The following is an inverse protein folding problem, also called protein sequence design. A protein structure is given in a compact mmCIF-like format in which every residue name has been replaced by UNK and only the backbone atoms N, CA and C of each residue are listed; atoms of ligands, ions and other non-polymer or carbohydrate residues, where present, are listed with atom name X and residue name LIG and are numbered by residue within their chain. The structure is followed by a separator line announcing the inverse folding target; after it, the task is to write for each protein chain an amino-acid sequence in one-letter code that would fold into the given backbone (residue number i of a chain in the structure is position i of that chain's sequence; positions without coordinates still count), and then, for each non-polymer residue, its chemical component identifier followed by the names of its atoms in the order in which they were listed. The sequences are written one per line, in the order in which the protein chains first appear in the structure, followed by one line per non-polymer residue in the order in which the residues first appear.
data_IF_794221789577
#
_entry.id   IF_794221789577
#
_cell.length_a   1.000
_cell.length_b   1.000
_cell.length_c   1.000
_cell.angle_alpha   90.00
_cell.angle_beta   90.00
_cell.angle_gamma   90.00
#
_symmetry.space_group_name_H-M   'P 1'
#
loop_
_entity.id
_entity.type
_entity.pdbx_description
1 polymer ?
#
# COMPACT_ATOMS: atom_id res chain seq x y z
N UNK A 1 -19.11 -20.83 -17.18
CA UNK A 1 -17.91 -20.45 -16.95
C UNK A 1 -16.80 -20.01 -15.48
N UNK A 2 -16.82 -21.00 -14.80
CA UNK A 2 -16.29 -20.13 -13.41
C UNK A 2 -15.03 -19.25 -13.44
N UNK A 3 -14.90 -18.12 -12.97
CA UNK A 3 -13.76 -17.07 -12.80
C UNK A 3 -12.85 -17.52 -12.06
N UNK A 4 -11.71 -17.64 -12.30
CA UNK A 4 -10.97 -17.84 -11.49
C UNK A 4 -10.91 -17.26 -10.13
N UNK A 5 -11.04 -17.77 -9.14
CA UNK A 5 -10.70 -17.00 -8.25
C UNK A 5 -9.30 -15.92 -7.71
N UNK A 6 -9.21 -14.80 -8.09
CA UNK A 6 -8.37 -13.68 -7.51
C UNK A 6 -7.18 -14.65 -6.72
N UNK A 7 -6.38 -14.75 -6.88
CA UNK A 7 -5.16 -15.29 -5.89
C UNK A 7 -5.07 -14.01 -4.50
N UNK A 8 -6.31 -14.56 -3.82
CA UNK A 8 -6.28 -13.42 -2.38
C UNK A 8 -4.70 -13.12 -1.86
N UNK A 9 -3.98 -12.14 -1.92
CA UNK A 9 -2.96 -11.68 -1.31
C UNK A 9 -3.19 -12.35 0.20
N UNK A 10 -3.03 -13.00 1.18
CA UNK A 10 -2.83 -13.30 2.36
C UNK A 10 -2.46 -11.91 3.34
N UNK A 11 -2.46 -11.11 3.13
CA UNK A 11 -1.76 -9.48 3.91
C UNK A 11 -1.74 -9.64 5.37
N UNK A 12 -2.03 -10.30 5.96
CA UNK A 12 -2.18 -10.66 7.52
C UNK A 12 -0.20 -11.49 7.63
N UNK A 13 -0.54 -12.37 6.32
CA UNK A 13 1.00 -13.26 6.22
C UNK A 13 1.99 -12.39 5.84
N UNK A 14 2.26 -11.33 5.41
CA UNK A 14 2.63 -10.36 4.51
C UNK A 14 3.11 -9.52 5.63
N UNK A 15 2.04 -9.23 6.65
CA UNK A 15 2.33 -8.06 7.36
C UNK A 15 3.18 -8.48 8.51
N UNK A 16 3.16 -9.90 8.91
CA UNK A 16 3.60 -10.99 9.67
C UNK A 16 4.91 -10.72 9.70
N UNK A 17 5.26 -11.04 8.07
CA UNK A 17 6.93 -10.93 7.91
C UNK A 17 7.50 -9.52 7.68
N UNK A 18 6.55 -8.82 7.79
CA UNK A 18 7.15 -7.41 7.34
C UNK A 18 7.67 -6.48 9.01
N UNK A 19 6.54 -7.35 10.14
CA UNK A 19 7.15 -7.04 11.69
C UNK A 19 8.20 -7.96 11.59
N UNK A 20 8.34 -8.89 11.32
CA UNK A 20 9.62 -9.55 11.64
C UNK A 20 11.28 -9.06 11.31
N UNK A 21 10.66 -8.56 9.98
CA UNK A 21 11.98 -7.57 9.15
C UNK A 21 12.00 -6.68 10.21
N UNK A 22 11.12 -5.55 10.74
CA UNK A 22 11.66 -4.53 11.31
C UNK A 22 11.90 -5.09 12.71
N UNK A 23 11.49 -6.03 12.92
CA UNK A 23 12.45 -6.10 14.36
C UNK A 23 14.11 -6.65 14.46
N UNK A 24 13.94 -7.25 13.14
CA UNK A 24 15.55 -7.49 12.82
C UNK A 24 16.59 -6.16 12.33
N UNK A 25 15.69 -5.38 11.89
CA UNK A 25 15.61 -3.82 11.81
C UNK A 25 16.39 -3.17 13.28
N UNK A 26 15.80 -3.60 13.94
CA UNK A 26 15.67 -2.86 15.23
C UNK A 26 14.70 -1.56 15.53
N UNK A 27 13.77 -1.57 14.04
CA UNK A 27 12.99 -0.51 14.15
C UNK A 27 11.93 -0.27 14.84
N UNK A 28 11.28 -1.94 15.40
CA UNK A 28 10.13 -2.35 16.60
C UNK A 28 11.07 -3.13 17.51
N UNK A 29 10.67 -2.82 19.05
CA UNK A 29 10.90 -3.38 20.05
C UNK A 29 10.62 -4.66 19.57
N UNK A 30 11.58 -6.09 19.49
CA UNK A 30 11.18 -7.15 19.54
C UNK A 30 10.93 -7.51 21.17
N UNK A 31 9.78 -9.07 21.20
CA UNK A 31 9.14 -9.73 22.34
C UNK A 31 10.34 -9.60 23.24
N UNK A 32 11.58 -9.91 22.69
CA UNK A 32 12.70 -10.11 24.00
C UNK A 32 13.42 -9.11 24.92
N UNK A 33 13.86 -9.12 25.39
CA UNK A 33 14.62 -8.26 26.14
C UNK A 33 16.04 -7.21 25.78
N UNK A 34 16.19 -6.47 25.59
CA UNK A 34 17.68 -5.47 25.88
C UNK A 34 17.22 -4.72 24.55
N UNK A 35 17.58 -3.73 24.74
CA UNK A 35 17.57 -2.14 23.87
C UNK A 35 18.98 -2.25 23.46
N UNK A 36 19.33 -3.18 22.69
CA UNK A 36 20.74 -2.85 22.06
C UNK A 36 20.37 -2.02 20.45
N UNK A 37 21.28 -1.05 20.72
CA UNK A 37 21.81 0.08 20.06
C UNK A 37 20.82 0.03 18.00
N UNK A 38 20.48 0.74 17.83
CA UNK A 38 19.66 0.62 16.45
C UNK A 38 20.86 0.30 15.20
N UNK A 39 20.74 -0.76 14.29
CA UNK A 39 22.06 -1.46 13.39
C UNK A 39 23.18 -1.30 14.37
N UNK A 40 23.58 -2.50 14.93
CA UNK A 40 24.81 -3.29 15.27
C UNK A 40 25.09 -4.02 13.32
N UNK A 41 24.64 -3.06 12.63
CA UNK A 41 25.25 -4.05 11.06
C UNK A 41 26.71 -3.69 10.90
N UNK A 42 27.61 -4.55 9.46
CA UNK A 42 28.38 -3.63 9.53
C UNK A 42 27.97 -2.94 8.09
N UNK A 43 28.63 -2.01 7.80
CA UNK A 43 28.52 -1.26 6.40
C UNK A 43 28.28 -1.50 4.96
N UNK A 44 28.18 -2.98 4.72
CA UNK A 44 27.95 -3.69 3.55
C UNK A 44 26.58 -3.90 3.70
N UNK A 45 26.32 -4.53 4.97
CA UNK A 45 24.89 -5.05 5.63
C UNK A 45 23.80 -4.09 5.33
N UNK A 46 24.12 -2.84 5.92
CA UNK A 46 23.52 -1.38 5.94
C UNK A 46 23.02 -1.30 4.17
N UNK A 47 23.73 -1.12 3.81
CA UNK A 47 23.44 -0.93 2.36
C UNK A 47 22.35 -1.99 1.94
N UNK A 48 22.62 -3.43 1.33
CA UNK A 48 21.84 -4.23 1.15
C UNK A 48 20.41 -4.04 1.84
N UNK A 49 20.42 -4.27 3.14
CA UNK A 49 18.95 -3.69 3.64
C UNK A 49 18.68 -2.37 3.49
N UNK A 50 19.15 -1.40 2.81
CA UNK A 50 18.65 -0.27 2.34
C UNK A 50 17.70 -0.39 1.09
N UNK A 51 18.54 -0.89 -0.25
CA UNK A 51 18.17 -1.71 -1.33
C UNK A 51 17.08 -2.17 -0.93
N UNK A 52 16.75 -3.35 0.00
CA UNK A 52 15.72 -4.31 -0.12
C UNK A 52 14.82 -3.18 0.51
N UNK A 53 14.84 -2.68 1.53
CA UNK A 53 13.90 -1.66 2.16
C UNK A 53 13.08 -0.82 0.85
N UNK A 54 13.78 -0.35 0.23
CA UNK A 54 13.53 0.40 -1.52
C UNK A 54 12.45 0.00 -2.29
N UNK A 55 13.39 -1.51 -2.06
CA UNK A 55 11.94 -2.30 -3.00
C UNK A 55 11.21 -2.72 -2.39
N UNK A 56 10.76 -3.59 -1.20
CA UNK A 56 9.67 -3.15 -0.94
C UNK A 56 8.95 -2.07 -1.13
N UNK A 57 9.19 -1.05 -0.94
CA UNK A 57 8.45 0.16 -1.13
C UNK A 57 7.94 0.36 -2.22
N UNK A 58 8.79 0.13 -3.41
CA UNK A 58 8.04 0.20 -4.98
C UNK A 58 7.30 -0.97 -4.95
N UNK A 59 6.89 -1.82 -4.55
CA UNK A 59 6.05 -3.03 -4.65
C UNK A 59 5.18 -2.79 -3.82
N UNK A 60 5.00 -2.00 -2.85
CA UNK A 60 3.63 -1.36 -2.22
C UNK A 60 3.39 -0.07 -2.43
N UNK A 61 3.97 0.64 -2.97
CA UNK A 61 3.51 2.14 -4.11
C UNK A 61 2.71 1.38 -5.00
N UNK A 62 3.44 0.46 -6.39
CA UNK A 62 2.60 -0.17 -7.41
C UNK A 62 1.28 -0.86 -6.46
N UNK A 63 1.10 -1.39 -5.64
CA UNK A 63 -0.46 -1.91 -5.14
C UNK A 63 -1.38 -0.86 -4.69
N UNK A 64 -0.21 0.97 -3.98
CA UNK A 64 -1.31 1.78 -3.75
C UNK A 64 -1.77 2.38 -5.13
N UNK A 65 -1.08 2.19 -6.07
CA UNK A 65 -1.71 3.18 -7.21
C UNK A 65 -2.93 1.79 -7.96
N UNK A 66 -2.31 1.19 -8.20
CA UNK A 66 -3.13 0.12 -8.77
C UNK A 66 -4.97 -0.38 -8.05
N UNK A 67 -4.86 0.38 -6.43
CA UNK A 67 -6.10 -0.25 -5.95
C UNK A 67 -6.75 1.56 -5.76
N UNK A 68 -5.83 2.41 -6.06
CA UNK A 68 -6.62 3.88 -6.05
C UNK A 68 -7.21 3.65 -7.53
N UNK A 69 -6.97 2.77 -8.60
CA UNK A 69 -7.54 2.57 -9.63
C UNK A 69 -8.83 2.16 -9.99
N UNK A 70 -8.74 0.88 -9.00
CA UNK A 70 -10.07 0.09 -8.67
C UNK A 70 -11.52 0.68 -7.91
N UNK A 71 -10.81 1.75 -7.28
CA UNK A 71 -11.69 2.65 -6.37
C UNK A 71 -12.21 3.52 -7.38
N UNK A 72 -11.23 4.35 -8.17
CA UNK A 72 -11.59 5.13 -9.40
C UNK A 72 -12.87 4.31 -10.13
N UNK A 73 -12.63 3.33 -10.77
CA UNK A 73 -13.55 2.15 -11.79
C UNK A 73 -14.61 1.75 -10.94
N UNK A 74 -14.79 1.58 -9.79
CA UNK A 74 -16.08 1.13 -9.04
C UNK A 74 -16.75 2.48 -8.75
N UNK A 75 -16.18 3.36 -8.66
CA UNK A 75 -16.72 4.99 -8.62
C UNK A 75 -16.99 5.62 -9.40
N UNK A 76 -17.07 5.54 -10.98
CA UNK A 76 -17.13 5.64 -12.58
C UNK A 76 -18.66 5.86 -12.76
N UNK A 77 -18.71 7.04 -13.28
CA UNK A 77 -19.97 7.92 -13.54
C UNK A 77 -20.96 7.02 -13.81
N UNK A 78 -20.87 6.01 -14.77
CA UNK A 78 -22.13 5.30 -15.18
C UNK A 78 -22.73 4.45 -14.01
N UNK A 79 -21.65 4.81 -12.99
CA UNK A 79 -22.29 3.87 -11.41
C UNK A 79 -23.52 4.72 -10.89
N UNK A 80 -23.75 6.18 -10.99
CA UNK A 80 -24.40 7.23 -10.77
C UNK A 80 -24.49 7.31 -9.53
N UNK A 81 -25.19 7.16 -8.49
CA UNK A 81 -25.28 7.33 -6.83
C UNK A 81 -24.45 5.86 -6.23
N UNK A 82 -24.62 5.07 -6.54
CA UNK A 82 -24.08 4.09 -6.73
C UNK A 82 -22.85 3.36 -6.50
N UNK A 83 -22.01 4.22 -7.50
CA UNK A 83 -20.49 4.60 -7.47
C UNK A 83 -20.21 4.39 -5.85
N UNK A 84 -18.83 3.58 -6.02
CA UNK A 84 -18.44 3.35 -4.43
C UNK A 84 -18.18 4.97 -3.34
N UNK A 85 -17.10 5.63 -4.12
CA UNK A 85 -17.25 6.70 -3.41
C UNK A 85 -18.44 7.77 -3.85
N UNK A 86 -19.81 7.84 -3.51
CA UNK A 86 -20.99 8.13 -3.36
C UNK A 86 -21.47 7.76 -2.80
N UNK A 87 -22.03 6.23 -2.50
CA UNK A 87 -22.80 5.16 -2.09
C UNK A 87 -22.13 5.78 -0.51
N UNK A 88 -20.85 5.47 -0.50
CA UNK A 88 -20.33 6.27 1.04
C UNK A 88 -20.19 7.48 1.64
N UNK A 89 -21.03 8.24 0.60
CA UNK A 89 -21.14 10.02 1.32
C UNK A 89 -20.10 10.55 0.67
N UNK A 90 -19.33 10.16 0.23
CA UNK A 90 -18.42 11.28 -0.46
C UNK A 90 -17.99 11.53 -2.26
N UNK A 91 -18.27 13.05 -2.42
CA UNK A 91 -18.51 13.97 -3.45
C UNK A 91 -17.93 13.89 -4.38
N UNK A 92 -16.43 12.82 -4.20
CA UNK A 92 -15.54 12.72 -5.19
C UNK A 92 -14.65 11.67 -4.28
N UNK A 93 -14.02 10.75 -5.89
CA UNK A 93 -13.06 9.26 -5.45
C UNK A 93 -11.99 9.96 -4.46
N UNK A 94 -11.50 11.06 -5.21
CA UNK A 94 -10.12 11.69 -4.28
C UNK A 94 -10.74 12.00 -2.49
N UNK A 95 -11.68 12.67 -2.24
CA UNK A 95 -12.12 12.71 -0.99
C UNK A 95 -12.10 11.39 -0.62
N UNK A 96 -12.95 10.27 -0.96
CA UNK A 96 -13.09 9.33 -0.45
C UNK A 96 -11.71 8.71 -0.06
N UNK A 97 -10.80 8.33 -0.75
CA UNK A 97 -9.05 7.95 -0.63
C UNK A 97 -8.28 8.52 0.47
N UNK A 98 -8.28 10.16 0.46
CA UNK A 98 -7.87 10.93 1.43
C UNK A 98 -8.12 10.04 2.72
N UNK A 99 -9.79 10.27 3.11
CA UNK A 99 -10.51 9.72 4.02
C UNK A 99 -10.22 8.61 4.63
N UNK A 100 -10.12 7.66 3.60
CA UNK A 100 -9.56 5.85 4.22
C UNK A 100 -8.22 5.70 4.25
N UNK A 101 -7.00 6.50 3.51
CA UNK A 101 -5.39 6.46 3.46
C UNK A 101 -5.28 7.27 4.59
N UNK A 102 -6.08 8.45 4.78
CA UNK A 102 -4.98 9.49 5.38
C UNK A 102 -3.73 10.12 4.77
N UNK A 103 -3.77 10.04 3.31
CA UNK A 103 -3.08 10.45 2.87
C UNK A 103 -3.21 11.37 2.19
N UNK A 104 -2.16 12.51 1.89
CA UNK A 104 -2.59 14.39 1.79
C UNK A 104 -3.06 13.95 -0.32
N UNK A 105 -4.39 14.62 -0.25
CA UNK A 105 -4.85 15.01 -1.35
C UNK A 105 -3.55 15.39 -2.79
N UNK A 106 -2.27 15.99 -2.61
CA UNK A 106 -1.23 15.54 -3.96
C UNK A 106 -0.95 14.01 -4.03
N UNK A 107 -0.89 13.72 -2.67
CA UNK A 107 -0.81 11.89 -3.19
C UNK A 107 -1.59 10.78 -3.65
N UNK A 108 -2.85 11.49 -3.34
CA UNK A 108 -3.69 10.84 -3.52
C UNK A 108 -4.02 11.03 -5.48
N UNK A 109 -3.72 12.51 -5.80
CA UNK A 109 -4.37 12.96 -7.31
C UNK A 109 -2.50 12.17 -7.75
N UNK A 110 -1.86 11.89 -7.59
CA UNK A 110 -0.63 11.69 -8.09
C UNK A 110 -0.94 9.96 -8.70
N UNK A 111 -1.59 9.37 -7.57
CA UNK A 111 -1.51 7.58 -7.66
C UNK A 111 -2.71 7.75 -8.27
N UNK A 112 -3.90 8.86 -8.71
CA UNK A 112 -4.88 8.05 -9.64
C UNK A 112 -4.93 8.31 -10.86
N UNK A 113 -3.65 10.14 -11.18
CA UNK A 113 -2.96 9.78 -12.17
C UNK A 113 -2.05 8.99 -12.80
N UNK A 114 -1.53 8.05 -12.30
CA UNK A 114 -0.53 7.50 -12.55
C UNK A 114 -1.06 5.58 -12.63
N UNK A 115 -2.44 5.69 -12.06
CA UNK A 115 -2.96 4.40 -12.30
C UNK A 115 -3.97 4.53 -13.46
N UNK A 116 -4.32 5.80 -14.40
CA UNK A 116 -4.86 6.21 -15.33
C UNK A 116 -3.64 5.75 -16.76
N UNK A 117 -2.78 5.91 -16.26
CA UNK A 117 -1.28 6.18 -17.42
C UNK A 117 -1.16 4.68 -17.21
N UNK A 118 -1.56 3.67 -16.14
CA UNK A 118 -0.72 2.59 -16.26
C UNK A 118 -1.68 1.07 -16.22
N UNK A 119 -3.40 1.98 -16.64
CA UNK A 119 -3.96 0.89 -16.65
C UNK A 119 -3.96 -0.47 -17.67
N UNK A 120 -3.41 -1.55 -17.25
CA UNK A 120 -3.14 -2.39 -17.79
C UNK A 120 -5.11 -3.27 -17.49
N UNK A 121 -5.60 -3.32 -18.73
CA UNK A 121 -6.77 -3.76 -18.49
C UNK A 121 -6.31 -5.34 -18.55
#
# INVERSE_FOLDING_TARGET
MNQPAAASIDIASVMHSLVDALQGLGVLPGSGVGAAAPCGLADEDVMVATAEVESLGRIVDGLRVRMAGEVAALSAVEYGDEGLSKSHGFRSVQLFLESVTQASKRTVQDRLRLATRTHTT
#
